data_IF_937457403623
#
_entry.id   IF_937457403623
#
_cell.length_a   1.000
_cell.length_b   1.000
_cell.length_c   1.000
_cell.angle_alpha   90.00
_cell.angle_beta   90.00
_cell.angle_gamma   90.00
#
_symmetry.space_group_name_H-M   'P 1'
#
loop_
_entity.id
_entity.type
_entity.pdbx_description
1 polymer ?
#
# COMPACT_ATOMS: atom_id res chain seq x y z
N UNK A 1 64.20 -27.95 -18.59
CA UNK A 1 64.73 -26.98 -17.95
C UNK A 1 63.84 -25.81 -18.23
N UNK A 2 62.93 -25.15 -17.32
CA UNK A 2 61.95 -24.52 -17.22
C UNK A 2 62.24 -23.23 -17.89
N UNK A 3 61.61 -22.50 -19.17
CA UNK A 3 61.97 -20.88 -18.93
C UNK A 3 60.84 -20.31 -18.56
N UNK A 4 61.22 -19.19 -17.58
CA UNK A 4 60.74 -18.34 -16.86
C UNK A 4 60.00 -17.55 -17.76
N UNK A 5 59.68 -16.70 -18.44
CA UNK A 5 58.94 -15.37 -19.09
C UNK A 5 58.37 -14.42 -18.09
N UNK A 6 59.12 -13.55 -17.45
CA UNK A 6 58.97 -13.06 -16.54
C UNK A 6 58.51 -11.56 -17.61
N UNK A 7 56.96 -10.90 -17.69
CA UNK A 7 56.56 -9.68 -18.25
C UNK A 7 56.33 -8.43 -16.79
N UNK A 8 57.23 -7.44 -17.27
CA UNK A 8 57.47 -6.12 -17.04
C UNK A 8 56.42 -5.34 -16.91
N UNK A 9 55.64 -5.51 -16.53
CA UNK A 9 54.36 -4.60 -16.11
C UNK A 9 54.84 -3.04 -15.79
N UNK A 10 54.72 -2.25 -17.28
CA UNK A 10 54.93 -0.50 -17.09
C UNK A 10 54.59 -0.36 -18.47
N UNK A 11 53.46 0.29 -18.56
CA UNK A 11 53.20 1.08 -19.74
C UNK A 11 51.70 1.05 -20.25
N UNK A 12 50.91 1.95 -19.52
CA UNK A 12 49.74 2.66 -20.15
C UNK A 12 49.43 3.75 -19.16
N UNK A 13 50.21 5.03 -19.25
CA UNK A 13 50.11 6.51 -18.45
C UNK A 13 49.61 7.25 -20.17
N UNK A 14 48.57 6.92 -20.72
CA UNK A 14 48.47 8.32 -21.55
C UNK A 14 46.97 8.23 -21.57
N UNK A 15 45.97 9.65 -21.31
CA UNK A 15 44.52 9.54 -21.81
C UNK A 15 44.12 10.32 -21.01
N UNK A 16 44.45 11.70 -20.42
CA UNK A 16 44.02 12.87 -20.08
C UNK A 16 42.56 13.35 -20.81
N UNK A 17 41.25 13.13 -20.13
CA UNK A 17 40.13 13.15 -20.50
C UNK A 17 39.30 13.38 -19.39
N UNK A 18 39.42 14.83 -18.66
CA UNK A 18 38.38 15.11 -17.67
C UNK A 18 37.01 15.31 -18.20
N UNK A 19 36.41 14.35 -17.33
CA UNK A 19 35.13 13.93 -17.19
C UNK A 19 34.51 13.90 -15.92
N UNK A 20 34.14 14.70 -15.10
CA UNK A 20 34.11 15.26 -14.39
C UNK A 20 33.64 13.34 -13.27
N UNK A 21 33.50 13.27 -11.60
CA UNK A 21 33.26 12.52 -10.88
C UNK A 21 31.31 12.81 -10.96
N UNK A 22 30.76 12.12 -11.91
CA UNK A 22 29.49 11.54 -11.19
C UNK A 22 29.68 9.83 -10.95
N UNK A 23 29.87 10.23 -9.10
CA UNK A 23 29.55 8.74 -8.72
C UNK A 23 28.59 7.97 -9.50
N UNK A 24 28.82 6.74 -8.97
CA UNK A 24 27.57 5.67 -9.33
C UNK A 24 26.49 6.04 -9.08
N UNK A 25 25.57 6.47 -9.47
CA UNK A 25 24.10 6.43 -9.39
C UNK A 25 23.74 4.90 -9.40
N UNK A 26 23.96 4.53 -8.23
CA UNK A 26 22.64 3.39 -8.18
C UNK A 26 21.40 3.84 -9.08
N UNK A 27 21.11 2.48 -9.74
CA UNK A 27 19.54 2.59 -10.86
C UNK A 27 18.83 2.67 -9.64
N UNK A 28 17.69 3.63 -9.49
CA UNK A 28 17.02 2.84 -8.44
C UNK A 28 16.11 1.60 -9.05
N UNK A 29 16.58 0.72 -8.46
CA UNK A 29 16.48 -0.66 -8.56
C UNK A 29 15.16 -0.82 -7.76
N UNK A 30 14.18 -1.25 -8.93
CA UNK A 30 12.51 -1.40 -7.76
C UNK A 30 12.81 -2.58 -6.90
N UNK A 31 12.11 -2.71 -5.98
CA UNK A 31 12.12 -3.50 -5.11
C UNK A 31 12.68 -4.76 -5.67
N UNK A 32 12.94 -6.04 -5.29
CA UNK A 32 13.66 -7.45 -5.51
C UNK A 32 12.40 -8.02 -5.86
N UNK A 33 12.71 -8.61 -7.07
CA UNK A 33 10.98 -9.81 -6.78
C UNK A 33 10.60 -10.12 -5.68
N UNK A 34 11.89 -11.08 -5.47
CA UNK A 34 11.57 -11.71 -3.55
C UNK A 34 10.82 -10.82 -2.65
N UNK A 35 10.83 -10.06 -2.65
CA UNK A 35 10.48 -8.78 -1.57
C UNK A 35 8.87 -8.35 -1.24
N UNK A 36 7.98 -9.54 -2.93
CA UNK A 36 6.81 -9.22 -2.52
C UNK A 36 6.05 -10.08 -2.72
N UNK A 37 5.02 -10.24 -1.79
CA UNK A 37 4.33 -11.27 -1.59
C UNK A 37 3.86 -11.65 -3.04
N UNK A 38 3.43 -12.90 -3.58
CA UNK A 38 2.86 -13.03 -4.77
C UNK A 38 1.59 -13.32 -4.75
N UNK A 39 1.00 -12.86 -6.01
CA UNK A 39 -0.63 -12.03 -6.65
C UNK A 39 -1.16 -13.29 -6.21
N UNK A 40 -1.04 -14.60 -5.59
CA UNK A 40 -1.89 -15.96 -5.58
C UNK A 40 -1.28 -15.99 -3.73
N UNK A 41 -0.93 -15.51 -3.06
CA UNK A 41 -0.44 -15.46 -1.62
C UNK A 41 -1.76 -14.67 -1.02
N UNK A 42 -1.63 -15.19 0.32
CA UNK A 42 -1.75 -14.40 1.53
C UNK A 42 -0.71 -13.35 2.13
N UNK A 43 -0.96 -12.18 2.06
CA UNK A 43 -0.24 -11.54 2.79
C UNK A 43 0.26 -11.55 4.16
N UNK A 44 -0.37 -12.34 5.21
CA UNK A 44 0.16 -12.47 6.35
C UNK A 44 0.68 -13.83 6.85
N UNK A 45 0.10 -15.15 5.49
CA UNK A 45 0.69 -16.08 5.97
C UNK A 45 1.96 -16.93 4.85
N UNK A 46 1.79 -15.92 3.21
CA UNK A 46 2.90 -16.67 2.45
C UNK A 46 1.93 -17.53 1.99
N UNK A 47 1.22 -18.22 2.34
CA UNK A 47 0.68 -19.59 0.99
C UNK A 47 -0.45 -18.86 0.47
N UNK A 48 -0.86 -19.60 -0.80
CA UNK A 48 -1.98 -19.83 -1.48
C UNK A 48 -3.11 -19.34 -1.12
N UNK A 49 -4.07 -18.63 -1.33
CA UNK A 49 -5.22 -18.40 -0.79
C UNK A 49 -6.22 -19.27 -0.94
N UNK A 50 -7.20 -19.87 -0.15
CA UNK A 50 -8.66 -20.53 -0.67
C UNK A 50 -9.63 -19.17 -0.76
N UNK A 51 -9.96 -18.47 0.50
CA UNK A 51 -11.08 -17.51 0.09
C UNK A 51 -10.55 -16.16 0.35
N UNK A 52 -10.19 -15.25 -0.69
CA UNK A 52 -9.26 -14.00 -0.69
C UNK A 52 -10.17 -12.98 -0.36
N UNK A 53 -9.81 -12.19 0.42
CA UNK A 53 -10.81 -11.13 0.99
C UNK A 53 -9.26 -9.83 0.72
N UNK A 54 -10.24 -8.79 0.49
CA UNK A 54 -9.19 -7.68 0.36
C UNK A 54 -9.39 -6.36 1.53
N UNK A 55 -8.24 -6.11 2.02
CA UNK A 55 -8.56 -5.10 2.82
C UNK A 55 -8.14 -3.77 1.78
N UNK A 56 -8.73 -2.86 1.89
CA UNK A 56 -8.59 -1.35 0.63
C UNK A 56 -7.97 -0.44 1.96
N UNK A 57 -6.74 -0.16 1.26
CA UNK A 57 -5.75 0.69 1.71
C UNK A 57 -6.50 2.51 1.02
N UNK A 58 -6.29 3.33 1.83
CA UNK A 58 -6.26 4.99 1.94
C UNK A 58 -5.81 5.28 0.72
N UNK A 59 -4.79 5.02 0.16
CA UNK A 59 -4.04 5.40 -1.76
C UNK A 59 -4.58 4.41 -2.74
N UNK A 60 -5.78 3.43 -2.44
CA UNK A 60 -6.04 3.31 -3.55
C UNK A 60 -6.06 1.86 -3.85
N UNK A 61 -5.02 1.14 -3.15
CA UNK A 61 -4.48 -0.21 -3.34
C UNK A 61 -5.32 -0.98 -2.50
N UNK A 62 -5.19 -2.16 -2.62
CA UNK A 62 -5.74 -3.62 -1.16
C UNK A 62 -4.46 -4.25 -1.11
N UNK A 63 -4.83 -4.98 0.15
CA UNK A 63 -3.94 -5.89 0.47
C UNK A 63 -4.59 -7.87 0.68
N UNK A 64 -4.42 -7.80 0.13
CA UNK A 64 -4.91 -9.64 -0.42
C UNK A 64 -4.64 -10.60 1.04
N UNK A 65 -5.66 -10.60 2.02
CA UNK A 65 -5.40 -11.96 2.90
C UNK A 65 -6.28 -13.18 2.35
N UNK A 66 -6.24 -14.29 3.07
CA UNK A 66 -6.95 -15.36 3.04
C UNK A 66 -8.16 -14.98 4.54
N UNK A 67 -9.30 -15.43 4.25
CA UNK A 67 -10.11 -15.32 5.28
C UNK A 67 -10.05 -15.92 6.20
N UNK A 68 -9.56 -17.20 6.13
CA UNK A 68 -9.25 -17.98 7.66
C UNK A 68 -8.11 -17.28 8.76
N UNK A 69 -6.88 -16.78 7.75
CA UNK A 69 -6.24 -16.19 8.63
C UNK A 69 -6.35 -14.80 8.91
N UNK A 70 -6.83 -13.80 8.62
CA UNK A 70 -7.33 -12.56 8.85
C UNK A 70 -8.21 -12.18 9.44
N UNK A 71 -9.13 -13.16 9.86
CA UNK A 71 -10.43 -12.69 11.27
C UNK A 71 -9.91 -13.09 11.91
N UNK A 72 -8.74 -14.41 12.46
CA UNK A 72 -8.08 -14.60 13.66
C UNK A 72 -7.40 -13.45 13.98
N UNK A 73 -6.34 -12.93 13.43
CA UNK A 73 -5.52 -11.55 13.30
C UNK A 73 -6.50 -10.30 14.15
N UNK A 74 -7.50 -10.05 13.32
CA UNK A 74 -8.41 -9.14 13.55
C UNK A 74 -8.60 -9.32 15.28
N UNK A 75 -9.01 -10.61 15.78
CA UNK A 75 -9.69 -10.59 17.22
C UNK A 75 -8.90 -10.34 17.81
N UNK A 76 -7.50 -10.84 17.34
CA UNK A 76 -6.57 -10.84 18.35
C UNK A 76 -5.80 -9.29 18.69
N UNK A 77 -5.89 -8.48 17.85
CA UNK A 77 -5.03 -7.30 17.22
C UNK A 77 -6.35 -6.43 17.10
N UNK A 78 -7.54 -6.49 17.64
CA UNK A 78 -8.68 -5.47 18.06
C UNK A 78 -8.83 -4.40 16.28
N UNK A 79 -9.00 -5.50 15.66
CA UNK A 79 -9.74 -4.64 14.38
C UNK A 79 -8.26 -3.85 13.46
N UNK A 80 -6.90 -4.37 13.75
CA UNK A 80 -6.16 -3.78 13.29
C UNK A 80 -5.35 -4.36 11.78
N UNK A 81 -5.10 -3.61 10.80
CA UNK A 81 -4.20 -3.95 9.59
C UNK A 81 -3.38 -4.54 9.97
N UNK A 82 -2.66 -5.79 9.46
CA UNK A 82 -1.56 -6.23 10.29
C UNK A 82 -0.08 -5.46 9.33
N UNK A 83 -0.17 -5.13 8.35
CA UNK A 83 0.88 -4.23 7.52
C UNK A 83 0.80 -2.72 8.26
N UNK A 84 0.01 -1.71 7.48
CA UNK A 84 -0.21 -0.87 7.96
C UNK A 84 -0.66 -0.26 9.52
N UNK A 85 -0.44 -0.62 10.34
CA UNK A 85 -1.77 -0.66 11.79
C UNK A 85 -2.76 0.55 11.62
N UNK A 86 -3.29 0.12 10.51
CA UNK A 86 -4.55 1.49 10.41
C UNK A 86 -5.50 0.33 11.05
N UNK A 87 -6.94 1.19 11.61
CA UNK A 87 -7.86 0.21 11.35
C UNK A 87 -8.99 -0.47 10.12
N UNK A 88 -9.41 -1.73 10.81
CA UNK A 88 -9.77 -2.73 9.81
C UNK A 88 -10.50 -3.54 10.21
N UNK A 89 -11.85 -3.39 10.28
CA UNK A 89 -12.79 -4.40 10.75
C UNK A 89 -13.25 -5.39 9.54
N UNK A 90 -13.73 -6.61 10.56
CA UNK A 90 -14.07 -7.72 9.01
C UNK A 90 -14.95 -7.33 8.91
N UNK A 91 -16.58 -6.52 8.44
CA UNK A 91 -17.11 -5.84 7.90
C UNK A 91 -16.31 -5.40 6.44
N UNK A 92 -15.71 -4.42 6.83
CA UNK A 92 -14.13 -3.31 5.49
C UNK A 92 -13.72 -4.21 4.49
N UNK A 93 -13.87 -5.62 4.62
CA UNK A 93 -13.26 -7.01 4.11
C UNK A 93 -14.09 -7.23 2.56
N UNK A 94 -12.90 -7.05 1.72
CA UNK A 94 -13.87 -7.40 0.48
C UNK A 94 -13.68 -8.19 -0.06
N UNK A 95 -14.40 -9.68 -0.30
CA UNK A 95 -13.99 -10.69 -0.89
C UNK A 95 -13.84 -10.77 -1.93
N UNK A 96 -12.71 -11.57 -2.61
CA UNK A 96 -12.38 -11.30 -3.74
C UNK A 96 -12.52 -12.66 -4.88
N UNK A 97 -12.94 -12.33 -6.26
CA UNK A 97 -13.33 -13.74 -6.81
C UNK A 97 -12.27 -13.62 -8.12
N UNK A 98 -11.57 -14.32 -7.97
CA UNK A 98 -10.98 -14.75 -9.27
C UNK A 98 -11.14 -15.41 -9.82
N UNK A 99 -11.02 -15.33 -11.39
CA UNK A 99 -11.43 -16.26 -12.52
C UNK A 99 -10.32 -17.42 -12.61
N UNK A 100 -11.14 -18.51 -13.38
CA UNK A 100 -10.29 -19.75 -12.48
C UNK A 100 -10.07 -20.44 -14.10
N UNK A 101 -9.16 -21.06 -14.69
CA UNK A 101 -9.35 -21.59 -16.05
C UNK A 101 -9.62 -23.03 -15.55
N UNK A 102 -9.99 -24.42 -16.43
CA UNK A 102 -9.97 -25.79 -16.18
C UNK A 102 -8.66 -26.47 -15.56
N UNK A 103 -7.83 -25.37 -15.43
CA UNK A 103 -6.40 -26.44 -15.08
C UNK A 103 -6.09 -25.92 -13.81
N UNK A 104 -7.12 -25.02 -13.27
CA UNK A 104 -6.78 -23.99 -11.58
C UNK A 104 -5.94 -23.24 -12.01
N UNK A 105 -5.38 -22.29 -12.89
CA UNK A 105 -4.83 -21.62 -13.14
C UNK A 105 -5.96 -19.85 -12.96
N UNK A 106 -5.23 -19.20 -12.37
CA UNK A 106 -5.70 -18.00 -12.29
C UNK A 106 -5.90 -16.61 -13.51
N UNK A 107 -6.77 -16.41 -14.18
CA UNK A 107 -7.35 -15.91 -15.46
C UNK A 107 -7.88 -14.37 -14.94
N UNK A 108 -7.76 -13.56 -15.96
CA UNK A 108 -9.15 -12.53 -16.77
C UNK A 108 -10.17 -13.21 -16.95
N UNK A 109 -11.49 -12.94 -16.54
CA UNK A 109 -12.56 -14.12 -16.86
C UNK A 109 -13.12 -13.29 -18.55
N UNK A 110 -12.67 -12.16 -18.18
CA UNK A 110 -13.40 -10.92 -19.64
C UNK A 110 -12.16 -11.55 -20.92
N UNK A 111 -10.84 -11.31 -20.55
CA UNK A 111 -9.84 -11.96 -21.76
C UNK A 111 -8.94 -13.10 -21.87
N UNK A 112 -9.28 -13.18 -20.79
CA UNK A 112 -9.26 -15.23 -20.60
C UNK A 112 -7.63 -15.22 -20.63
N UNK A 113 -6.78 -13.85 -20.28
CA UNK A 113 -5.35 -13.99 -20.33
C UNK A 113 -4.79 -14.40 -18.72
N UNK A 114 -4.04 -15.45 -18.52
CA UNK A 114 -3.22 -15.97 -17.40
C UNK A 114 -3.20 -14.53 -16.85
N UNK A 115 -3.22 -14.67 -15.29
CA UNK A 115 -2.43 -13.80 -14.61
C UNK A 115 -1.09 -14.40 -13.78
N UNK A 116 0.09 -13.18 -13.53
CA UNK A 116 1.13 -13.20 -13.90
C UNK A 116 1.92 -12.62 -12.35
N UNK A 117 2.69 -12.53 -12.43
CA UNK A 117 3.54 -11.62 -11.36
C UNK A 117 3.75 -10.57 -12.12
N UNK A 118 4.04 -9.94 -13.28
CA UNK A 118 4.42 -8.90 -13.92
C UNK A 118 2.51 -8.04 -14.22
N UNK A 119 1.81 -8.79 -14.12
CA UNK A 119 0.52 -8.44 -14.43
C UNK A 119 -0.03 -7.40 -13.66
N UNK A 120 -0.65 -6.43 -14.25
CA UNK A 120 -1.46 -5.46 -13.24
C UNK A 120 -2.93 -5.72 -12.68
N UNK A 121 -3.11 -6.32 -11.71
CA UNK A 121 -4.32 -6.50 -11.22
C UNK A 121 -4.58 -5.83 -10.41
N UNK A 122 -6.09 -5.41 -10.78
CA UNK A 122 -7.21 -4.87 -10.42
C UNK A 122 -8.11 -5.70 -9.49
N UNK A 123 -8.98 -5.29 -8.59
CA UNK A 123 -10.54 -5.64 -7.97
C UNK A 123 -11.31 -4.85 -8.17
N UNK A 124 -12.57 -4.95 -8.07
CA UNK A 124 -13.78 -3.95 -8.38
C UNK A 124 -14.14 -4.06 -7.04
N UNK A 125 -14.58 -2.96 -6.39
CA UNK A 125 -14.82 -3.35 -4.56
C UNK A 125 -16.33 -3.76 -4.53
N UNK A 126 -16.97 -3.20 -5.31
CA UNK A 126 -18.19 -3.03 -5.31
C UNK A 126 -19.24 -5.47 -5.43
N UNK A 127 -18.26 -5.91 -6.51
CA UNK A 127 -18.61 -6.75 -6.29
C UNK A 127 -17.06 -8.30 -6.36
N UNK A 128 -16.17 -7.54 -5.99
CA UNK A 128 -15.34 -8.12 -5.57
C UNK A 128 -14.23 -9.41 -6.64
N UNK A 129 -14.71 -8.92 -7.92
CA UNK A 129 -14.04 -9.87 -9.10
C UNK A 129 -12.58 -8.67 -9.44
N UNK A 130 -11.99 -9.90 -10.47
CA UNK A 130 -10.67 -9.74 -10.49
C UNK A 130 -10.34 -9.55 -11.20
N UNK A 131 -9.74 -8.65 -11.84
CA UNK A 131 -9.15 -8.10 -13.34
C UNK A 131 -7.98 -7.73 -13.65
N UNK A 132 -7.57 -7.97 -14.95
CA UNK A 132 -6.23 -7.22 -15.53
C UNK A 132 -7.24 -5.75 -15.62
N UNK A 133 -6.16 -4.84 -15.68
CA UNK A 133 -6.01 -3.18 -15.67
C UNK A 133 -6.29 -3.41 -16.69
N UNK A 134 -5.99 -3.68 -17.87
CA UNK A 134 -6.10 -3.47 -19.48
C UNK A 134 -7.58 -3.80 -19.88
N UNK A 135 -7.89 -4.90 -18.88
CA UNK A 135 -9.78 -5.51 -19.29
C UNK A 135 -10.61 -4.05 -18.72
N UNK A 136 -10.23 -3.66 -17.10
CA UNK A 136 -10.73 -2.40 -17.01
C UNK A 136 -11.26 -1.48 -17.61
N UNK A 137 -9.76 -0.94 -18.25
CA UNK A 137 -9.85 0.02 -19.38
C UNK A 137 -10.86 -0.10 -20.23
N UNK A 138 -11.43 -0.86 -20.57
CA UNK A 138 -12.14 -1.55 -22.48
C UNK A 138 -13.74 -1.32 -21.70
N UNK A 139 -13.78 -1.20 -20.47
CA UNK A 139 -15.38 -1.56 -19.81
C UNK A 139 -15.83 -0.09 -20.38
N UNK A 140 -16.97 -0.81 -21.29
CA UNK A 140 -17.74 0.21 -21.61
C UNK A 140 -18.76 1.07 -20.68
N UNK A 141 -18.40 1.73 -20.21
CA UNK A 141 -19.43 2.74 -19.46
C UNK A 141 -18.82 2.36 -17.83
N UNK A 142 -17.65 2.11 -17.10
CA UNK A 142 -17.65 1.36 -15.85
C UNK A 142 -18.69 0.58 -15.10
N UNK A 143 -18.58 -0.38 -16.33
CA UNK A 143 -19.60 -1.77 -15.86
C UNK A 143 -18.70 -2.62 -16.04
N UNK A 144 -18.96 -3.82 -15.08
CA UNK A 144 -18.47 -4.90 -14.70
C UNK A 144 -19.34 -6.31 -15.41
N UNK A 145 -18.48 -6.61 -16.49
CA UNK A 145 -19.05 -7.58 -17.36
C UNK A 145 -19.33 -8.56 -16.86
N UNK A 146 -19.04 -9.14 -15.84
CA UNK A 146 -18.88 -10.35 -15.52
C UNK A 146 -20.48 -10.40 -14.64
N UNK A 147 -20.45 -9.54 -14.13
CA UNK A 147 -21.41 -9.06 -12.87
C UNK A 147 -22.76 -8.39 -13.25
N UNK A 148 -22.63 -7.54 -14.26
CA UNK A 148 -23.77 -6.58 -14.88
C UNK A 148 -23.87 -5.55 -13.76
N UNK A 149 -22.94 -4.89 -13.33
CA UNK A 149 -22.81 -4.01 -12.15
C UNK A 149 -22.16 -2.84 -12.89
N UNK A 150 -22.61 -1.54 -12.30
CA UNK A 150 -22.15 -0.51 -12.82
C UNK A 150 -21.42 -0.23 -11.46
N UNK A 151 -19.56 0.55 -11.54
CA UNK A 151 -19.03 0.81 -11.05
C UNK A 151 -18.45 2.40 -11.15
N UNK A 152 -17.86 2.68 -9.72
CA UNK A 152 -17.06 4.15 -10.22
C UNK A 152 -15.46 3.98 -10.78
N UNK A 153 -14.82 4.77 -11.04
CA UNK A 153 -13.03 4.98 -10.55
C UNK A 153 -12.78 5.00 -9.43
N UNK A 154 -13.11 5.24 -8.25
CA UNK A 154 -13.03 5.03 -7.11
C UNK A 154 -13.36 3.48 -6.32
N UNK A 155 -13.96 3.10 -6.96
CA UNK A 155 -14.23 1.56 -6.83
C UNK A 155 -13.27 0.46 -7.03
N UNK A 156 -11.86 0.97 -8.36
CA UNK A 156 -11.39 0.01 -8.60
C UNK A 156 -10.05 0.11 -7.50
N UNK A 157 -10.01 -0.84 -7.28
CA UNK A 157 -8.60 -1.43 -6.01
C UNK A 157 -7.60 -1.86 -6.97
N UNK A 158 -5.91 -1.09 -6.50
CA UNK A 158 -5.05 -1.98 -7.29
C UNK A 158 -4.72 -3.13 -6.19
N UNK A 159 -4.69 -3.96 -7.10
CA UNK A 159 -4.06 -5.03 -5.67
C UNK A 159 -2.34 -5.11 -6.20
N UNK A 160 -2.10 -5.40 -7.61
CA UNK A 160 -0.65 -5.61 -8.19
C UNK A 160 -0.12 -4.54 -9.60
N UNK A 161 0.79 -3.65 -9.34
CA UNK A 161 1.12 -2.97 -10.29
C UNK A 161 2.43 -3.14 -10.12
N UNK A 162 3.13 -3.68 -11.37
CA UNK A 162 4.40 -4.07 -11.54
C UNK A 162 5.33 -2.39 -11.63
N UNK A 163 4.34 -1.45 -12.30
CA UNK A 163 4.91 -0.06 -12.63
C UNK A 163 4.83 0.38 -11.48
N UNK A 164 3.95 0.42 -10.21
CA UNK A 164 4.18 1.24 -9.02
C UNK A 164 5.35 1.39 -8.33
N UNK A 165 6.31 2.29 -8.41
CA UNK A 165 7.14 1.68 -7.64
C UNK A 165 7.27 2.50 -6.21
N UNK A 166 6.21 1.67 -5.24
CA UNK A 166 6.08 1.66 -4.23
C UNK A 166 7.46 1.97 -3.22
N UNK A 167 7.53 2.91 -2.14
CA UNK A 167 8.40 2.52 -1.07
C UNK A 167 8.43 1.51 -0.23
N UNK A 168 7.60 0.56 -0.28
CA UNK A 168 7.62 -0.53 0.67
C UNK A 168 8.14 -1.30 0.43
N UNK A 169 9.24 -1.07 0.43
CA UNK A 169 10.61 -2.70 0.75
C UNK A 169 10.86 -2.97 2.45
N UNK A 170 10.56 -3.85 2.67
CA UNK A 170 10.81 -4.50 4.11
C UNK A 170 12.19 -4.33 4.51
N UNK A 171 12.44 -4.34 5.72
CA UNK A 171 13.80 -3.71 6.66
C UNK A 171 14.95 -2.51 5.91
N UNK A 172 14.71 -1.60 6.29
CA UNK A 172 15.91 -0.56 7.17
C UNK A 172 15.82 -1.08 8.45
N UNK A 173 16.98 -1.52 9.48
CA UNK A 173 17.06 -1.19 10.42
C UNK A 173 16.54 -0.03 11.04
N UNK A 174 15.89 0.22 12.07
CA UNK A 174 15.58 0.80 13.41
C UNK A 174 16.37 0.52 14.05
N UNK A 175 17.75 1.82 13.62
CA UNK A 175 18.79 2.08 14.73
C UNK A 175 18.16 3.23 15.42
N UNK A 176 16.87 2.74 16.31
CA UNK A 176 16.49 3.34 17.57
C UNK A 176 17.92 4.11 17.89
N UNK A 177 18.34 5.37 17.88
CA UNK A 177 19.67 6.11 19.12
C UNK A 177 18.28 6.98 19.88
N UNK A 178 18.74 6.62 21.49
CA UNK A 178 17.74 7.00 22.12
C UNK A 178 17.83 8.80 22.14
N UNK A 179 16.25 8.93 22.68
CA UNK A 179 16.28 10.68 23.02
C UNK A 179 17.35 10.98 24.30
N UNK A 180 18.38 11.85 24.30
CA UNK A 180 18.82 12.78 25.75
C UNK A 180 18.06 13.61 25.70
N UNK A 181 16.72 13.90 26.75
CA UNK A 181 16.49 15.19 27.62
C UNK A 181 17.60 15.57 28.06
N UNK A 182 18.14 16.91 27.99
CA UNK A 182 18.46 17.90 28.46
C UNK A 182 17.69 19.32 28.88
N UNK A 183 17.34 19.62 30.07
CA UNK A 183 16.19 20.48 30.13
C UNK A 183 16.73 21.70 30.15
N UNK A 184 16.29 23.14 29.81
CA UNK A 184 16.98 24.81 30.71
C UNK A 184 15.71 25.30 30.52
N UNK A 185 14.96 25.62 31.36
CA UNK A 185 13.97 26.92 31.58
C UNK A 185 14.90 28.30 32.19
N UNK A 186 13.86 29.60 31.43
CA UNK A 186 13.87 30.80 32.07
C UNK A 186 12.90 31.26 31.56
N UNK A 187 11.49 31.67 31.61
CA UNK A 187 11.45 32.53 32.82
C UNK A 187 10.89 34.01 32.20
N UNK A 188 9.85 34.41 31.44
CA UNK A 188 8.79 35.42 32.28
C UNK A 188 8.90 36.63 32.64
N UNK A 189 8.30 37.73 33.01
CA UNK A 189 5.96 37.75 32.86
C UNK A 189 6.20 39.37 31.78
N UNK A 190 4.76 39.20 31.51
CA UNK A 190 3.58 40.13 31.55
C UNK A 190 3.59 41.85 31.06
N UNK A 191 2.47 41.91 30.62
CA UNK A 191 2.13 43.28 30.72
C UNK A 191 0.40 42.79 30.19
N UNK A 192 -0.74 42.85 30.93
CA UNK A 192 -2.14 43.03 30.94
C UNK A 192 -2.13 44.34 31.26
N UNK A 193 -3.86 44.76 30.38
CA UNK A 193 -4.88 45.55 31.02
C UNK A 193 -6.13 45.21 29.86
N UNK A 194 -7.02 44.21 30.77
CA UNK A 194 -7.87 44.92 31.46
C UNK A 194 -8.90 45.50 30.35
N UNK A 195 -10.87 45.60 30.70
CA UNK A 195 -11.52 45.27 31.95
C UNK A 195 -12.76 44.41 31.34
N UNK A 196 -13.22 43.94 32.47
CA UNK A 196 -14.78 43.16 32.33
C UNK A 196 -16.18 43.63 32.86
N UNK A 197 -17.19 43.63 33.07
CA UNK A 197 -18.36 42.84 33.29
C UNK A 197 -19.87 43.60 32.71
N UNK A 198 -20.61 42.90 32.41
CA UNK A 198 -21.98 42.71 32.82
C UNK A 198 -23.10 41.48 32.17
N UNK A 199 -23.39 40.89 33.19
CA UNK A 199 -24.58 40.77 33.61
C UNK A 199 -25.38 40.17 33.41
N UNK A 200 -25.90 38.86 33.65
CA UNK A 200 -27.10 38.19 33.87
C UNK A 200 -28.38 38.37 32.67
N UNK A 201 -28.96 37.19 32.01
CA UNK A 201 -30.36 36.87 32.80
C UNK A 201 -30.63 35.60 32.00
N UNK A 202 -31.68 34.47 32.62
CA UNK A 202 -32.19 33.96 32.22
C UNK A 202 -33.22 33.53 32.01
N UNK A 203 -34.44 33.77 30.72
CA UNK A 203 -35.82 33.88 31.10
C UNK A 203 -36.75 32.40 30.63
N UNK A 204 -37.60 31.63 30.97
CA UNK A 204 -38.17 30.76 30.50
C UNK A 204 -39.94 30.97 29.72
N UNK A 205 -40.22 30.51 28.90
CA UNK A 205 -41.75 30.29 28.62
C UNK A 205 -42.53 31.41 28.41
N UNK A 206 -43.38 31.09 27.28
CA UNK A 206 -45.00 31.15 27.46
C UNK A 206 -45.11 30.28 26.80
N UNK A 207 -46.26 29.30 27.11
CA UNK A 207 -47.51 28.67 27.07
C UNK A 207 -48.77 29.31 26.71
N UNK A 208 -49.02 29.04 24.93
CA UNK A 208 -49.96 29.71 24.92
C UNK A 208 -51.26 28.48 23.78
N UNK A 209 -51.93 28.69 24.45
CA UNK A 209 -53.61 27.49 24.52
C UNK A 209 -54.00 28.05 23.44
N UNK A 210 -55.42 27.34 22.76
CA UNK A 210 -56.54 28.14 22.17
C UNK A 210 -56.24 27.67 20.80
N UNK A 211 -57.00 26.74 20.26
CA UNK A 211 -58.25 25.93 20.26
C UNK A 211 -58.50 24.61 19.96
#
# INVERSE_FOLDING_TARGET
MTSALYITHNEHSAGLHSASSRGFRAKQEGPHPGSRTPFDCCALSFQAFEFPVCARNADGTGTVFDLTNIIPWLKEHNNTHPHTNEPLKPADLIKLHYGKNSSGALIDPITMKPLSEHSHIVAIATTGNVFLADSVSKFAGGRDLVADVAFKKEDVITLQDPHRITTLSIAAPVINAPKTTEDSKDKEPAKADAAKPSKSEVTAKPVSRLF
#
